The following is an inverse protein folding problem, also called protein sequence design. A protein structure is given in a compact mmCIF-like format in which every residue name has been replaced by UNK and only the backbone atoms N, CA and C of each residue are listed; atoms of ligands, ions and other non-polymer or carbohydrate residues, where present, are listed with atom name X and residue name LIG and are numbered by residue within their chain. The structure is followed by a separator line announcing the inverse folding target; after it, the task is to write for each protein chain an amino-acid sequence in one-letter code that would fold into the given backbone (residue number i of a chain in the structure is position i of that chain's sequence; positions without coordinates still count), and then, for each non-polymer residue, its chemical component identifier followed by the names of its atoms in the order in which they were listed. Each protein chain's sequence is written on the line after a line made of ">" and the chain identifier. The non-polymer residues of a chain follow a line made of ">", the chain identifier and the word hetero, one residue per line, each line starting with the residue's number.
data_IF_532584818553
#
_entry.id   IF_532584818553
#
_cell.length_a   1.000
_cell.length_b   1.000
_cell.length_c   1.000
_cell.angle_alpha   90.00
_cell.angle_beta   90.00
_cell.angle_gamma   90.00
#
_symmetry.space_group_name_H-M   'P 1'
#
loop_
_entity.id
_entity.type
_entity.pdbx_description
1 polymer ?
#
# COMPACT_ATOMS: atom_id res chain seq x y z
N UNK A 1 12.18 24.38 7.58
CA UNK A 1 12.14 23.15 8.67
C UNK A 1 13.20 24.00 9.72
N UNK A 2 12.75 24.21 11.14
CA UNK A 2 13.22 24.35 11.70
C UNK A 2 13.56 23.50 13.04
N UNK A 3 13.66 22.33 12.49
CA UNK A 3 14.49 21.57 13.93
C UNK A 3 15.68 21.13 13.51
N UNK A 4 16.34 21.13 12.46
CA UNK A 4 17.94 20.27 12.37
C UNK A 4 18.66 21.86 12.64
N UNK A 5 18.28 23.13 12.39
CA UNK A 5 19.27 23.65 12.71
C UNK A 5 19.24 24.34 14.47
N UNK A 6 18.07 24.18 14.81
CA UNK A 6 18.82 23.97 16.32
C UNK A 6 19.66 23.26 16.81
N UNK A 7 19.77 21.66 16.86
CA UNK A 7 20.80 20.81 16.89
C UNK A 7 22.19 21.23 17.09
N UNK A 8 22.47 21.98 15.52
CA UNK A 8 23.17 22.28 14.71
C UNK A 8 23.98 23.82 15.52
N UNK A 9 23.25 24.60 15.85
CA UNK A 9 23.41 25.25 16.91
C UNK A 9 23.88 25.34 18.06
N UNK A 10 23.33 23.97 18.50
CA UNK A 10 23.25 23.39 20.17
C UNK A 10 24.92 22.97 20.15
N UNK A 11 25.27 22.19 19.54
CA UNK A 11 26.86 21.49 19.06
C UNK A 11 27.83 22.86 18.78
N UNK A 12 27.53 23.63 18.16
CA UNK A 12 28.26 24.98 17.77
C UNK A 12 28.44 25.56 19.24
N UNK A 13 27.53 25.38 20.27
CA UNK A 13 27.17 26.22 21.44
C UNK A 13 28.69 25.27 22.62
N UNK A 14 27.85 24.09 22.80
CA UNK A 14 28.69 22.85 23.13
C UNK A 14 30.03 22.91 22.79
N UNK A 15 30.76 23.34 21.47
CA UNK A 15 31.96 23.19 20.87
C UNK A 15 32.74 24.29 21.62
N UNK A 16 31.90 25.83 21.94
CA UNK A 16 32.57 26.70 22.30
C UNK A 16 32.53 26.93 23.34
N UNK A 17 31.90 26.13 24.62
CA UNK A 17 32.16 25.76 25.68
C UNK A 17 33.87 24.77 26.28
N UNK A 18 33.90 24.34 25.27
CA UNK A 18 35.10 23.46 25.22
C UNK A 18 34.34 21.96 26.09
N UNK A 19 33.52 21.71 25.65
CA UNK A 19 32.66 20.27 25.86
C UNK A 19 33.19 19.13 25.05
N UNK A 20 34.08 17.82 25.51
CA UNK A 20 34.54 17.38 24.80
C UNK A 20 33.70 16.28 23.85
N UNK A 21 34.26 16.61 22.37
CA UNK A 21 33.41 15.98 21.24
C UNK A 21 32.82 14.52 21.35
N UNK A 22 33.64 13.53 22.22
CA UNK A 22 32.98 12.35 22.12
C UNK A 22 31.61 12.54 23.32
N UNK A 23 31.81 13.69 24.66
CA UNK A 23 30.35 13.24 24.69
C UNK A 23 29.11 13.85 24.67
N UNK A 24 29.56 14.86 23.36
CA UNK A 24 28.35 15.19 22.28
C UNK A 24 28.13 13.94 21.33
N UNK A 25 28.89 13.28 20.72
CA UNK A 25 28.21 11.64 20.43
C UNK A 25 27.71 11.45 20.44
N UNK A 26 28.00 10.83 22.35
CA UNK A 26 27.51 9.86 23.31
C UNK A 26 26.21 9.74 23.80
N UNK A 27 25.99 11.74 23.88
CA UNK A 27 24.71 12.20 24.46
C UNK A 27 23.74 12.18 23.17
N UNK A 28 24.43 12.48 22.31
CA UNK A 28 23.21 12.61 20.42
C UNK A 28 22.75 11.34 20.28
N UNK A 29 23.51 10.13 20.52
CA UNK A 29 23.30 8.48 20.10
C UNK A 29 22.39 8.15 21.40
N UNK A 30 22.48 8.47 22.69
CA UNK A 30 21.21 8.72 23.58
C UNK A 30 20.01 9.38 23.57
N UNK A 31 19.88 10.39 22.87
CA UNK A 31 18.85 11.03 22.65
C UNK A 31 18.41 10.55 21.48
N UNK A 32 18.73 10.31 20.31
CA UNK A 32 18.28 9.41 19.19
C UNK A 32 17.98 8.12 19.18
N UNK A 33 18.30 7.72 20.24
CA UNK A 33 18.04 5.82 20.65
C UNK A 33 16.88 6.34 21.38
N UNK A 34 16.58 7.28 22.43
CA UNK A 34 15.77 7.37 23.00
C UNK A 34 14.37 8.18 22.61
N UNK A 35 14.97 8.35 21.64
CA UNK A 35 13.68 9.46 20.63
C UNK A 35 13.22 8.40 19.55
N UNK A 36 13.92 7.29 18.80
CA UNK A 36 13.71 6.62 18.17
C UNK A 36 12.80 5.45 18.73
N UNK A 37 13.17 5.25 20.40
CA UNK A 37 12.19 4.57 21.42
C UNK A 37 10.83 4.62 21.39
N UNK A 38 10.26 6.59 22.26
CA UNK A 38 9.51 6.96 21.95
C UNK A 38 8.56 7.20 20.49
N UNK A 39 9.41 7.37 19.22
CA UNK A 39 8.62 6.83 18.28
C UNK A 39 8.00 5.63 18.33
N UNK A 40 8.37 4.36 18.29
CA UNK A 40 8.21 3.25 18.24
C UNK A 40 7.04 2.83 19.23
N UNK A 41 7.29 3.45 20.45
CA UNK A 41 6.19 3.40 21.58
C UNK A 41 5.27 3.87 20.97
N UNK A 42 4.98 5.30 20.66
CA UNK A 42 3.84 6.05 20.53
C UNK A 42 3.12 5.17 19.23
N UNK A 43 4.09 4.06 18.08
CA UNK A 43 3.08 3.43 17.18
C UNK A 43 2.57 1.68 17.42
N UNK A 44 2.83 1.95 18.93
CA UNK A 44 2.68 0.24 20.20
C UNK A 44 3.75 -1.00 19.39
N UNK A 45 4.53 -0.36 18.68
CA UNK A 45 5.82 -1.01 18.42
C UNK A 45 7.32 -1.18 19.28
N UNK A 46 6.51 -1.63 20.46
CA UNK A 46 8.00 -0.95 21.43
C UNK A 46 8.14 -2.55 21.93
N UNK A 47 7.38 -3.27 21.67
CA UNK A 47 7.97 -5.20 21.74
C UNK A 47 8.65 -5.24 20.85
N UNK A 48 9.49 -6.61 21.05
CA UNK A 48 10.43 -7.34 20.14
C UNK A 48 9.99 -8.21 19.21
N UNK A 49 8.54 -8.38 19.20
CA UNK A 49 7.77 -8.88 18.14
C UNK A 49 7.19 -7.83 17.03
N UNK A 50 7.37 -7.00 17.62
CA UNK A 50 6.39 -6.11 16.77
C UNK A 50 7.18 -5.43 15.36
N UNK A 51 8.34 -5.83 15.02
CA UNK A 51 9.12 -6.08 13.99
C UNK A 51 8.49 -7.06 12.74
N UNK A 52 8.46 -8.53 13.73
CA UNK A 52 7.51 -9.71 13.19
C UNK A 52 6.17 -9.10 12.90
N UNK A 53 5.59 -8.85 13.24
CA UNK A 53 4.38 -8.53 13.00
C UNK A 53 3.77 -7.79 11.83
N UNK A 54 4.86 -6.47 11.54
CA UNK A 54 4.64 -5.40 10.55
C UNK A 54 4.99 -6.09 9.66
N UNK A 55 5.93 -7.39 9.38
CA UNK A 55 6.48 -7.91 8.71
C UNK A 55 5.11 -8.73 7.66
N UNK A 56 5.13 -9.30 9.00
CA UNK A 56 3.30 -10.77 8.23
C UNK A 56 2.55 -9.99 8.26
N UNK A 57 2.37 -9.01 8.81
CA UNK A 57 0.63 -7.73 8.10
C UNK A 57 1.34 -7.43 6.72
N UNK A 58 2.45 -7.17 6.19
CA UNK A 58 2.45 -6.23 5.22
C UNK A 58 2.92 -7.72 3.96
N UNK A 59 3.02 -9.41 4.35
CA UNK A 59 3.41 -9.79 3.64
C UNK A 59 1.70 -10.35 3.58
N UNK A 60 0.79 -10.59 4.52
CA UNK A 60 -0.94 -10.68 4.36
C UNK A 60 -1.42 -9.91 3.29
N UNK A 61 -1.21 -8.24 3.17
CA UNK A 61 -1.64 -7.36 2.41
C UNK A 61 -0.96 -7.23 1.13
N UNK A 62 -0.24 -7.94 0.87
CA UNK A 62 0.12 -8.50 -0.50
C UNK A 62 -0.41 -9.84 -1.34
N UNK A 63 -0.46 -10.61 -0.39
CA UNK A 63 -1.60 -11.57 -0.59
C UNK A 63 -2.60 -11.66 -1.14
N UNK A 64 -3.30 -10.41 0.23
CA UNK A 64 -4.90 -9.91 -0.11
C UNK A 64 -4.69 -9.60 -1.61
N UNK A 65 -3.92 -8.13 -1.78
CA UNK A 65 -3.49 -7.91 -3.33
C UNK A 65 -3.94 -8.28 -4.19
N UNK A 66 -3.36 -9.38 -4.38
CA UNK A 66 -3.13 -10.21 -5.33
C UNK A 66 -4.20 -10.98 -5.69
N UNK A 67 -5.48 -11.62 -4.94
CA UNK A 67 -6.19 -12.01 -4.32
C UNK A 67 -7.34 -10.98 -4.98
N UNK A 68 -7.48 -9.97 -4.28
CA UNK A 68 -7.97 -9.10 -5.23
C UNK A 68 -7.90 -8.51 -6.78
N UNK A 69 -6.90 -8.98 -7.21
CA UNK A 69 -5.76 -8.43 -8.29
C UNK A 69 -6.80 -9.53 -9.46
N UNK A 70 -6.43 -10.68 -8.57
CA UNK A 70 -6.98 -12.14 -9.36
C UNK A 70 -8.55 -12.06 -9.67
N UNK A 71 -9.54 -11.75 -8.67
CA UNK A 71 -11.08 -12.02 -8.63
C UNK A 71 -11.25 -10.61 -9.54
N UNK A 72 -10.89 -9.59 -10.32
CA UNK A 72 -11.43 -8.33 -10.27
C UNK A 72 -10.77 -9.30 -12.21
N UNK A 73 -9.72 -9.72 -12.42
CA UNK A 73 -9.52 -10.21 -13.07
C UNK A 73 -10.80 -11.52 -14.01
N UNK A 74 -10.82 -12.46 -12.74
CA UNK A 74 -11.68 -13.26 -13.60
C UNK A 74 -13.06 -12.98 -13.70
N UNK A 75 -13.33 -12.04 -12.82
CA UNK A 75 -14.74 -11.59 -13.48
C UNK A 75 -15.38 -10.56 -14.78
N UNK A 76 -13.66 -9.69 -14.70
CA UNK A 76 -13.69 -9.05 -15.73
C UNK A 76 -13.72 -10.11 -17.12
N UNK A 77 -13.15 -11.29 -16.97
CA UNK A 77 -12.95 -12.26 -18.03
C UNK A 77 -14.18 -13.15 -18.10
N UNK A 78 -15.16 -13.39 -17.24
CA UNK A 78 -16.30 -13.60 -17.28
C UNK A 78 -17.42 -12.94 -17.29
N UNK A 79 -17.42 -11.83 -17.50
CA UNK A 79 -18.35 -10.43 -17.63
C UNK A 79 -17.90 -10.43 -19.46
N UNK A 80 -16.81 -10.52 -20.04
CA UNK A 80 -16.80 -10.55 -21.53
C UNK A 80 -17.28 -11.89 -22.20
N UNK A 81 -16.80 -12.33 -21.55
CA UNK A 81 -17.28 -13.87 -22.03
C UNK A 81 -18.88 -14.49 -22.17
N UNK A 82 -19.71 -13.64 -21.19
CA UNK A 82 -20.90 -13.14 -21.30
C UNK A 82 -21.67 -12.15 -22.14
N UNK A 83 -21.16 -11.30 -22.55
CA UNK A 83 -20.82 -10.05 -23.28
C UNK A 83 -20.89 -10.58 -24.59
N UNK A 84 -19.84 -11.62 -25.31
CA UNK A 84 -19.58 -11.84 -26.23
C UNK A 84 -21.25 -12.99 -26.91
N UNK A 85 -21.35 -13.77 -25.43
CA UNK A 85 -22.25 -15.18 -25.87
C UNK A 85 -23.68 -14.51 -25.84
N UNK A 86 -23.88 -13.63 -25.13
CA UNK A 86 -25.13 -12.21 -25.54
C UNK A 86 -25.12 -11.74 -27.13
N UNK A 87 -24.21 -11.11 -26.89
CA UNK A 87 -24.03 -10.78 -28.62
C UNK A 87 -24.50 -11.69 -29.66
N UNK A 88 -23.91 -13.08 -29.68
CA UNK A 88 -23.86 -14.22 -31.07
C UNK A 88 -25.39 -14.79 -30.19
N UNK A 89 -25.75 -14.72 -29.28
CA UNK A 89 -27.30 -15.07 -29.46
C UNK A 89 -28.31 -14.00 -29.60
N UNK A 90 -28.57 -12.88 -29.38
CA UNK A 90 -29.14 -11.91 -29.62
C UNK A 90 -28.85 -11.46 -31.21
N UNK A 91 -27.55 -11.81 -31.95
CA UNK A 91 -27.91 -12.11 -33.79
C UNK A 91 -28.64 -12.95 -33.97
N UNK A 92 -28.61 -14.40 -33.48
CA UNK A 92 -29.38 -15.31 -33.88
C UNK A 92 -30.62 -15.09 -33.83
N UNK A 93 -30.78 -14.50 -32.76
CA UNK A 93 -32.80 -14.17 -32.26
C UNK A 93 -32.96 -13.34 -33.48
N UNK A 94 -32.47 -11.89 -34.17
CA UNK A 94 -32.76 -11.02 -35.11
C UNK A 94 -32.85 -11.64 -36.18
N UNK A 95 -31.95 -12.64 -36.65
CA UNK A 95 -32.07 -13.20 -37.95
C UNK A 95 -33.11 -14.23 -37.98
N UNK A 96 -33.59 -15.04 -36.75
CA UNK A 96 -34.70 -15.88 -37.18
C UNK A 96 -36.22 -14.92 -37.10
N UNK A 97 -35.96 -14.20 -36.08
CA UNK A 97 -37.28 -13.17 -36.28
C UNK A 97 -37.59 -12.11 -38.15
N UNK A 98 -36.09 -12.18 -38.14
CA UNK A 98 -35.73 -11.54 -39.91
C UNK A 98 -36.52 -12.80 -40.89
N UNK A 99 -36.41 -13.80 -40.78
CA UNK A 99 -36.92 -15.07 -41.71
C UNK A 99 -38.09 -14.98 -41.62
N UNK A 100 -38.49 -15.24 -39.81
CA UNK A 100 -39.94 -15.61 -39.94
C UNK A 100 -41.18 -14.67 -40.28
N UNK A 101 -40.75 -12.95 -40.49
CA UNK A 101 -41.57 -12.00 -41.21
C UNK A 101 -41.50 -11.82 -42.42
N UNK A 102 -40.52 -12.90 -43.02
CA UNK A 102 -40.19 -12.87 -44.70
C UNK A 102 -41.27 -14.45 -44.97
N UNK A 103 -41.50 -14.79 -44.38
CA UNK A 103 -42.27 -16.33 -44.72
C UNK A 103 -43.71 -15.75 -44.21
N UNK A 104 -44.34 -15.48 -43.49
CA UNK A 104 -45.61 -14.49 -43.44
C UNK A 104 -45.86 -13.68 -44.42
N UNK A 105 -45.25 -12.99 -45.00
CA UNK A 105 -44.86 -11.97 -45.43
C UNK A 105 -45.63 -11.95 -47.01
N UNK A 106 -45.48 -12.84 -47.17
CA UNK A 106 -46.06 -14.10 -48.81
C UNK A 106 -47.27 -14.41 -49.03
#
# INVERSE_FOLDING_TARGET
>A
MRIGAGLTQAVRQAERQGIAPELIYDLIEQASEEGARRALAQLGLSDGQAGTDITELRLLLDSWRDVRRTALQALVRWLMRLCFSALILGLAVKFKLLQLGQIFGQ
#
